data_IF_456317984200
#
_entry.id   IF_456317984200
#
_cell.length_a   1.000
_cell.length_b   1.000
_cell.length_c   1.000
_cell.angle_alpha   90.00
_cell.angle_beta   90.00
_cell.angle_gamma   90.00
#
_symmetry.space_group_name_H-M   'P 1'
#
loop_
_entity.id
_entity.type
_entity.pdbx_description
1 polymer ?
#
# COMPACT_ATOMS: atom_id res chain seq x y z
N UNK A 1 -22.17 1.08 7.60
CA UNK A 1 -21.77 -0.28 8.01
C UNK A 1 -19.97 0.27 7.54
N UNK A 2 -19.70 -0.45 8.73
CA UNK A 2 -17.99 -0.16 8.83
C UNK A 2 -17.65 -1.72 8.39
N UNK A 3 -16.77 -2.39 7.37
CA UNK A 3 -16.29 -3.60 6.81
C UNK A 3 -15.19 -3.68 7.18
N UNK A 4 -14.86 -4.85 8.04
CA UNK A 4 -13.49 -5.25 9.28
C UNK A 4 -12.25 -5.83 7.90
N UNK A 5 -12.05 -5.24 7.05
CA UNK A 5 -11.02 -5.87 6.02
C UNK A 5 -9.21 -5.65 6.84
N UNK A 6 -9.04 -7.11 6.78
CA UNK A 6 -7.64 -7.15 7.22
C UNK A 6 -6.85 -5.85 6.67
N UNK A 7 -5.96 -5.21 7.21
CA UNK A 7 -5.64 -3.87 6.15
C UNK A 7 -4.17 -3.42 7.49
N UNK A 8 -3.14 -3.58 6.61
CA UNK A 8 -1.84 -3.72 6.28
C UNK A 8 -0.66 -2.32 6.84
N UNK A 9 -0.51 -1.21 7.43
CA UNK A 9 0.36 -0.19 7.19
C UNK A 9 1.66 0.05 7.31
N UNK A 10 2.51 0.36 6.87
CA UNK A 10 3.92 0.39 7.45
C UNK A 10 4.17 2.30 8.19
N UNK A 11 5.21 1.82 9.14
CA UNK A 11 5.37 3.01 9.60
C UNK A 11 6.96 3.38 10.04
N UNK A 12 7.47 4.11 8.57
CA UNK A 12 8.67 4.19 8.68
C UNK A 12 9.22 5.75 9.14
N UNK A 13 10.31 5.39 9.49
CA UNK A 13 10.98 6.54 10.77
C UNK A 13 12.43 6.31 10.61
N UNK A 14 13.41 7.55 10.81
CA UNK A 14 14.97 7.38 11.05
C UNK A 14 14.91 6.85 12.62
N UNK A 15 13.81 7.52 13.65
CA UNK A 15 13.77 7.83 15.14
C UNK A 15 13.29 6.12 15.24
N UNK A 16 13.25 5.30 15.48
CA UNK A 16 12.82 4.17 16.15
C UNK A 16 11.71 4.19 17.23
N UNK A 17 11.91 5.44 18.22
CA UNK A 17 11.04 5.08 19.37
C UNK A 17 9.83 6.17 18.44
N UNK A 18 10.02 6.92 17.67
CA UNK A 18 8.57 7.39 17.10
C UNK A 18 7.56 6.51 16.25
N UNK A 19 8.67 5.68 15.48
CA UNK A 19 7.76 4.25 14.57
C UNK A 19 7.36 3.11 15.47
N UNK A 20 7.96 2.99 16.54
CA UNK A 20 7.48 1.94 17.50
C UNK A 20 5.84 2.78 18.48
N UNK A 21 5.70 4.00 18.61
CA UNK A 21 5.28 4.59 19.14
C UNK A 21 3.97 5.08 18.28
N UNK A 22 3.54 5.08 16.87
CA UNK A 22 2.91 5.36 15.87
C UNK A 22 2.06 3.65 15.90
N UNK A 23 3.51 2.27 15.71
CA UNK A 23 3.14 1.59 15.57
C UNK A 23 2.12 0.92 16.83
N UNK A 24 2.05 1.04 17.90
CA UNK A 24 1.95 0.82 19.25
C UNK A 24 -0.20 1.52 19.28
N UNK A 25 -0.11 2.67 19.15
CA UNK A 25 -1.13 3.58 18.67
C UNK A 25 -2.39 3.00 17.69
N UNK A 26 -1.76 2.30 16.73
CA UNK A 26 -2.43 2.41 15.37
C UNK A 26 -3.07 0.88 15.34
N UNK A 27 -2.08 -0.05 16.21
CA UNK A 27 -1.69 -1.83 15.81
C UNK A 27 -3.74 -2.03 16.30
N UNK A 28 -4.00 -2.76 15.75
CA UNK A 28 -5.35 -3.37 16.28
C UNK A 28 -5.11 -4.63 15.56
N UNK A 29 -7.01 -5.65 16.13
CA UNK A 29 -6.74 -6.68 15.64
C UNK A 29 -7.63 -6.70 14.02
N UNK A 30 -7.28 -5.53 13.54
CA UNK A 30 -7.94 -5.49 11.83
C UNK A 30 -7.33 -4.32 10.81
N UNK A 31 -6.54 -3.81 11.89
CA UNK A 31 -5.24 -2.74 11.46
C UNK A 31 -3.56 -3.15 11.95
N UNK A 32 -2.80 -3.84 11.33
CA UNK A 32 -1.40 -4.02 11.51
C UNK A 32 -0.53 -2.88 10.69
N UNK A 33 0.42 -2.65 11.87
CA UNK A 33 1.04 -1.57 11.85
C UNK A 33 2.52 -2.17 11.93
N UNK A 34 3.39 -2.16 10.55
CA UNK A 34 4.69 -2.36 10.41
C UNK A 34 6.15 -1.60 10.41
N UNK A 35 6.68 -1.75 11.33
CA UNK A 35 8.12 -0.76 11.22
C UNK A 35 8.99 -1.08 10.03
N UNK A 36 9.65 0.03 9.48
CA UNK A 36 10.72 -0.13 8.41
C UNK A 36 11.64 1.13 8.74
N UNK A 37 12.53 0.71 8.44
CA UNK A 37 13.97 2.03 8.81
C UNK A 37 14.15 2.17 7.37
N UNK A 38 13.19 1.94 6.26
CA UNK A 38 13.99 2.43 4.73
C UNK A 38 12.41 3.51 4.29
N UNK A 39 13.06 4.62 5.02
CA UNK A 39 12.05 5.66 4.70
C UNK A 39 11.79 6.10 3.22
N UNK A 40 12.91 5.99 2.63
CA UNK A 40 12.97 6.58 1.14
C UNK A 40 12.16 5.58 -0.04
N UNK A 41 12.52 3.90 0.17
CA UNK A 41 11.37 3.15 -0.14
C UNK A 41 9.90 3.37 -0.14
N UNK A 42 9.53 3.57 0.92
CA UNK A 42 8.32 3.68 1.27
C UNK A 42 7.64 5.23 0.76
N UNK A 43 8.17 6.31 0.26
CA UNK A 43 7.74 7.27 0.50
C UNK A 43 7.85 7.11 -1.30
N UNK A 44 9.03 6.67 -2.04
CA UNK A 44 9.18 6.18 -3.28
C UNK A 44 7.69 5.68 -3.45
N UNK A 45 7.32 4.05 -2.76
CA UNK A 45 6.52 3.12 -3.73
C UNK A 45 5.14 3.62 -3.34
N UNK A 46 4.54 4.59 -1.96
CA UNK A 46 3.58 5.14 -2.11
C UNK A 46 3.22 6.28 -3.14
N UNK A 47 4.35 7.40 -3.79
CA UNK A 47 3.88 7.94 -4.46
C UNK A 47 4.17 7.16 -6.18
N UNK A 48 4.94 6.26 -6.36
CA UNK A 48 4.99 5.65 -7.26
C UNK A 48 3.47 4.51 -8.21
N UNK A 49 3.08 4.56 -6.78
CA UNK A 49 1.31 3.76 -7.02
C UNK A 49 0.70 3.99 -7.96
N UNK A 50 0.51 5.70 -7.66
CA UNK A 50 -0.02 6.59 -8.22
C UNK A 50 0.07 6.62 -9.52
N UNK A 51 1.39 7.03 -10.26
CA UNK A 51 1.85 6.60 -11.62
C UNK A 51 1.39 5.62 -11.69
N UNK A 52 1.47 4.55 -11.50
CA UNK A 52 1.10 2.30 -11.86
C UNK A 52 -0.34 2.78 -12.02
N UNK A 53 -1.05 2.96 -11.17
CA UNK A 53 -2.71 3.65 -11.35
C UNK A 53 -3.12 4.29 -12.57
N UNK A 54 -2.59 5.26 -12.71
CA UNK A 54 -2.84 6.07 -13.94
C UNK A 54 -2.51 5.41 -15.17
N UNK A 55 -1.63 4.87 -15.46
CA UNK A 55 -1.01 3.74 -16.82
C UNK A 55 -1.73 2.82 -17.00
N UNK A 56 -2.21 1.96 -15.69
CA UNK A 56 -3.00 0.84 -15.69
C UNK A 56 -4.70 0.94 -16.16
N UNK A 57 -5.11 2.07 -15.64
CA UNK A 57 -6.08 2.59 -16.01
C UNK A 57 -6.18 3.24 -17.58
N UNK A 58 -5.12 3.71 -17.87
CA UNK A 58 -5.40 3.86 -19.28
C UNK A 58 -5.18 2.87 -19.96
N UNK A 59 -4.18 1.86 -19.70
CA UNK A 59 -4.12 0.51 -20.32
C UNK A 59 -5.58 -0.17 -20.67
N UNK A 60 -6.27 -0.45 -19.44
CA UNK A 60 -7.90 -0.85 -19.52
C UNK A 60 -8.56 -0.19 -20.00
N UNK A 61 -8.35 1.07 -20.22
CA UNK A 61 -9.28 2.09 -21.08
C UNK A 61 -9.22 2.16 -22.79
N UNK A 62 -8.22 1.80 -22.70
CA UNK A 62 -7.32 1.06 -24.18
C UNK A 62 -7.64 -0.71 -24.81
N UNK A 63 -8.68 -1.35 -23.41
CA UNK A 63 -8.59 -2.45 -23.94
C UNK A 63 -7.82 -3.69 -23.70
N UNK A 64 -6.41 -3.24 -23.09
CA UNK A 64 -5.34 -4.03 -23.02
C UNK A 64 -5.22 -5.17 -21.85
N UNK A 65 -5.75 -4.37 -20.62
CA UNK A 65 -6.15 -5.61 -19.33
C UNK A 65 -6.95 -6.60 -19.92
N UNK A 66 -8.04 -6.48 -20.46
CA UNK A 66 -8.87 -7.36 -21.12
C UNK A 66 -8.13 -8.76 -21.90
N UNK A 67 -7.19 -8.31 -22.64
CA UNK A 67 -5.87 -8.93 -23.55
C UNK A 67 -5.57 -10.58 -22.06
N UNK A 68 -5.09 -9.48 -21.18
CA UNK A 68 -4.12 -9.92 -20.11
C UNK A 68 -4.96 -10.58 -18.85
N UNK A 69 -6.44 -10.48 -18.97
CA UNK A 69 -7.23 -11.05 -18.00
C UNK A 69 -7.63 -12.61 -18.60
N UNK A 70 -8.18 -12.63 -20.07
CA UNK A 70 -8.75 -13.87 -20.95
C UNK A 70 -7.50 -14.91 -20.72
N UNK A 71 -6.45 -14.64 -20.24
CA UNK A 71 -5.86 -16.20 -20.74
C UNK A 71 -5.52 -17.10 -18.85
N UNK A 72 -6.42 -16.19 -17.83
CA UNK A 72 -6.37 -16.38 -16.60
C UNK A 72 -7.84 -17.15 -16.22
N UNK A 73 -8.80 -17.62 -17.51
CA UNK A 73 -9.85 -18.24 -17.12
C UNK A 73 -10.08 -19.01 -18.39
#
# INVERSE_FOLDING_TARGET
>A
MIQEFPTTLVAASVDKKSSTLVQDIFSSNILRVYNNNDIKGVELGGSLKNVIAIAAGICDGIGFLGIIRRQLY
#
